data_IF_070963761177
#
_entry.id   IF_070963761177
#
_cell.length_a   1.000
_cell.length_b   1.000
_cell.length_c   1.000
_cell.angle_alpha   90.00
_cell.angle_beta   90.00
_cell.angle_gamma   90.00
#
_symmetry.space_group_name_H-M   'P 1'
#
loop_
_entity.id
_entity.type
_entity.pdbx_description
1 polymer ?
#
# COMPACT_ATOMS: atom_id res chain seq x y z
N UNK A 1 44.93 -57.62 -42.19
CA UNK A 1 43.41 -56.93 -41.78
C UNK A 1 43.50 -56.82 -40.64
N UNK A 2 43.11 -55.85 -40.27
CA UNK A 2 42.32 -55.05 -39.11
C UNK A 2 41.94 -53.35 -39.00
N UNK A 3 40.76 -53.32 -39.75
CA UNK A 3 40.89 -51.88 -39.64
C UNK A 3 39.63 -51.24 -38.38
N UNK A 4 40.56 -50.50 -38.12
CA UNK A 4 39.77 -50.02 -36.76
C UNK A 4 39.08 -48.38 -37.88
N UNK A 5 38.42 -47.95 -38.18
CA UNK A 5 36.99 -48.09 -37.03
C UNK A 5 36.88 -46.44 -36.31
N UNK A 6 36.53 -45.57 -37.58
CA UNK A 6 36.53 -43.79 -37.36
C UNK A 6 34.65 -44.02 -36.41
N UNK A 7 34.82 -43.98 -35.07
CA UNK A 7 33.27 -44.36 -34.62
C UNK A 7 32.93 -42.92 -34.60
N UNK A 8 32.28 -42.27 -35.31
CA UNK A 8 30.73 -40.97 -34.86
C UNK A 8 31.04 -40.06 -33.79
N UNK A 9 31.43 -38.73 -33.57
CA UNK A 9 30.24 -37.56 -33.96
C UNK A 9 30.04 -37.20 -32.24
N UNK A 10 30.97 -36.59 -31.84
CA UNK A 10 31.06 -36.12 -30.49
C UNK A 10 29.70 -35.03 -31.01
N UNK A 11 29.00 -34.64 -30.86
CA UNK A 11 27.89 -33.59 -31.04
C UNK A 11 27.45 -33.16 -29.17
N UNK A 12 28.93 -32.07 -29.08
CA UNK A 12 28.86 -31.76 -27.81
C UNK A 12 27.87 -30.70 -27.11
N UNK A 13 26.57 -30.07 -26.54
CA UNK A 13 26.38 -29.25 -26.32
C UNK A 13 27.15 -28.70 -26.67
N UNK A 14 26.81 -27.12 -26.96
CA UNK A 14 27.63 -25.83 -27.47
C UNK A 14 27.74 -25.28 -26.14
N UNK A 15 28.78 -24.86 -25.39
CA UNK A 15 29.28 -24.37 -24.04
C UNK A 15 28.87 -23.33 -23.73
N UNK A 16 28.09 -23.17 -22.88
CA UNK A 16 26.96 -22.27 -22.62
C UNK A 16 28.03 -20.83 -21.67
N UNK A 17 29.18 -21.25 -21.24
CA UNK A 17 30.26 -20.27 -20.58
C UNK A 17 30.55 -19.37 -21.60
N UNK A 18 31.16 -20.35 -22.48
CA UNK A 18 31.52 -19.60 -23.91
C UNK A 18 31.02 -18.11 -24.54
N UNK A 19 29.44 -19.32 -24.71
CA UNK A 19 28.02 -17.97 -25.27
C UNK A 19 27.98 -17.08 -24.76
N UNK A 20 27.98 -16.94 -23.29
CA UNK A 20 27.31 -15.90 -22.58
C UNK A 20 28.49 -14.83 -22.18
N UNK A 21 29.60 -15.34 -22.24
CA UNK A 21 30.92 -14.31 -22.90
C UNK A 21 31.05 -13.87 -24.02
N UNK A 22 30.54 -14.38 -25.02
CA UNK A 22 30.37 -13.58 -26.39
C UNK A 22 29.25 -13.08 -26.02
N UNK A 23 28.15 -13.32 -25.61
CA UNK A 23 27.09 -12.40 -25.44
C UNK A 23 27.53 -11.36 -24.96
N UNK A 24 28.65 -11.16 -23.86
CA UNK A 24 28.75 -10.09 -22.69
C UNK A 24 29.91 -9.22 -23.51
N UNK A 25 30.35 -9.80 -24.23
CA UNK A 25 31.62 -9.03 -24.99
C UNK A 25 30.50 -7.84 -26.31
N UNK A 26 29.47 -8.90 -27.19
CA UNK A 26 28.46 -8.44 -27.89
C UNK A 26 27.61 -7.50 -27.25
N UNK A 27 27.29 -7.44 -26.23
CA UNK A 27 26.68 -6.50 -24.91
C UNK A 27 27.47 -5.23 -24.94
N UNK A 28 28.67 -5.13 -24.24
CA UNK A 28 29.84 -4.28 -24.44
C UNK A 28 29.97 -3.05 -25.29
N UNK A 29 29.93 -4.05 -26.54
CA UNK A 29 30.08 -3.65 -28.34
C UNK A 29 28.67 -2.69 -28.39
N UNK A 30 27.82 -2.83 -27.56
CA UNK A 30 26.54 -1.67 -27.81
C UNK A 30 25.89 -3.13 -29.28
N UNK A 31 25.90 -4.64 -29.18
CA UNK A 31 25.31 -4.83 -30.07
C UNK A 31 24.04 -6.13 -29.80
N UNK A 32 23.33 -5.08 -28.91
CA UNK A 32 22.18 -5.56 -28.02
C UNK A 32 21.36 -6.85 -28.32
N UNK A 33 21.16 -7.04 -29.80
CA UNK A 33 19.91 -8.35 -30.50
C UNK A 33 21.27 -9.27 -30.64
N UNK A 34 22.39 -9.12 -31.07
CA UNK A 34 23.57 -9.83 -31.08
C UNK A 34 23.37 -10.89 -29.19
N UNK A 35 23.84 -9.87 -28.76
CA UNK A 35 24.13 -10.34 -27.45
C UNK A 35 22.53 -11.13 -26.79
N UNK A 36 21.68 -10.41 -27.39
CA UNK A 36 20.21 -11.02 -26.45
C UNK A 36 20.26 -13.01 -27.31
N UNK A 37 20.79 -12.93 -28.42
CA UNK A 37 20.64 -13.93 -29.37
C UNK A 37 21.95 -14.99 -28.71
N UNK A 38 23.06 -14.40 -28.55
CA UNK A 38 24.02 -15.62 -27.91
C UNK A 38 23.75 -16.18 -25.89
N UNK A 39 22.96 -15.12 -25.37
CA UNK A 39 22.15 -15.76 -24.40
C UNK A 39 21.47 -16.25 -24.67
N UNK A 40 20.72 -16.38 -25.45
CA UNK A 40 19.47 -17.29 -25.73
C UNK A 40 19.90 -18.86 -25.75
N UNK A 41 21.34 -18.76 -26.80
CA UNK A 41 21.61 -19.68 -27.54
C UNK A 41 22.41 -20.57 -25.84
N UNK A 42 22.80 -19.51 -25.06
CA UNK A 42 23.53 -19.97 -23.72
C UNK A 42 22.58 -20.53 -22.91
N UNK A 43 20.93 -20.00 -23.16
CA UNK A 43 19.91 -20.97 -22.34
C UNK A 43 20.05 -22.31 -22.49
N UNK A 44 19.70 -22.49 -23.72
CA UNK A 44 18.80 -23.32 -24.70
C UNK A 44 20.25 -24.44 -24.37
N UNK A 45 21.50 -24.20 -24.37
CA UNK A 45 22.63 -25.05 -23.88
C UNK A 45 22.99 -25.74 -22.62
N UNK A 46 21.99 -24.99 -21.57
CA UNK A 46 21.67 -25.54 -19.86
C UNK A 46 20.63 -26.13 -19.56
N UNK A 47 20.79 -27.02 -19.13
CA UNK A 47 19.57 -27.33 -18.17
C UNK A 47 18.53 -27.31 -17.29
N UNK A 48 17.69 -26.69 -17.41
CA UNK A 48 16.77 -26.56 -16.15
C UNK A 48 16.65 -25.45 -15.39
N UNK A 49 17.22 -26.17 -14.60
CA UNK A 49 18.07 -26.48 -13.31
C UNK A 49 19.17 -26.00 -12.88
N UNK A 50 20.18 -25.93 -14.04
CA UNK A 50 21.65 -25.36 -13.77
C UNK A 50 21.36 -23.78 -13.34
N UNK A 51 22.36 -23.96 -11.76
CA UNK A 51 22.54 -22.24 -11.64
C UNK A 51 23.34 -21.42 -12.39
N UNK A 52 23.73 -21.57 -13.28
CA UNK A 52 24.42 -21.03 -14.47
C UNK A 52 23.47 -20.60 -15.71
N UNK A 53 22.28 -21.03 -15.39
CA UNK A 53 21.25 -20.38 -16.13
C UNK A 53 20.93 -19.30 -15.81
N UNK A 54 20.91 -19.20 -14.51
CA UNK A 54 20.36 -17.77 -13.69
C UNK A 54 21.44 -16.40 -14.02
N UNK A 55 22.45 -17.16 -14.69
CA UNK A 55 23.68 -15.99 -14.94
C UNK A 55 22.99 -15.43 -16.20
N UNK A 56 22.82 -16.52 -17.07
CA UNK A 56 22.41 -16.03 -18.87
C UNK A 56 21.22 -15.47 -19.06
N UNK A 57 19.88 -15.62 -18.00
CA UNK A 57 18.52 -14.88 -17.81
C UNK A 57 19.19 -13.79 -17.21
N UNK A 58 19.93 -13.28 -16.47
CA UNK A 58 19.94 -12.10 -15.70
C UNK A 58 20.64 -11.24 -16.96
N UNK A 59 21.70 -11.69 -17.84
CA UNK A 59 22.39 -10.85 -18.66
C UNK A 59 21.12 -10.89 -19.78
N UNK A 60 20.44 -11.74 -20.29
CA UNK A 60 19.23 -11.52 -21.51
C UNK A 60 18.30 -10.67 -20.99
N UNK A 61 17.98 -10.41 -19.54
CA UNK A 61 16.93 -9.56 -19.02
C UNK A 61 17.29 -7.95 -18.89
N UNK A 62 18.94 -7.91 -18.79
CA UNK A 62 19.22 -6.51 -18.72
C UNK A 62 18.83 -5.62 -20.43
N UNK A 63 19.32 -6.97 -21.14
CA UNK A 63 19.55 -6.66 -22.71
C UNK A 63 18.65 -6.72 -23.32
N UNK A 64 17.75 -7.14 -22.78
CA UNK A 64 15.88 -6.54 -23.33
C UNK A 64 15.37 -5.93 -22.88
N UNK A 65 15.71 -5.07 -21.49
CA UNK A 65 15.78 -3.75 -21.35
C UNK A 65 15.91 -2.56 -22.06
N UNK A 66 17.62 -2.92 -22.05
CA UNK A 66 17.98 -1.92 -23.32
C UNK A 66 17.30 -1.77 -24.57
N UNK A 67 17.03 -2.96 -25.51
CA UNK A 67 16.24 -3.32 -26.20
C UNK A 67 14.16 -2.61 -26.68
N UNK A 68 14.22 -2.19 -24.95
CA UNK A 68 12.44 -2.08 -24.77
C UNK A 68 11.71 -2.83 -24.79
N UNK A 69 12.13 -4.06 -24.38
CA UNK A 69 11.50 -5.60 -24.09
C UNK A 69 11.43 -5.69 -22.71
N UNK A 70 10.54 -4.95 -22.12
CA UNK A 70 10.36 -5.13 -20.59
C UNK A 70 9.57 -6.08 -19.99
N UNK A 71 8.92 -6.42 -20.83
CA UNK A 71 7.67 -8.01 -19.98
C UNK A 71 8.75 -9.03 -20.63
N UNK A 72 9.56 -9.25 -21.35
CA UNK A 72 10.23 -10.27 -21.66
C UNK A 72 11.90 -10.46 -20.85
N UNK A 73 12.02 -9.17 -20.27
CA UNK A 73 12.60 -8.91 -19.14
C UNK A 73 12.57 -9.26 -17.62
N UNK A 74 10.84 -9.10 -17.61
CA UNK A 74 10.52 -9.19 -16.41
C UNK A 74 10.73 -10.69 -16.11
N UNK A 75 9.95 -11.55 -17.86
CA UNK A 75 10.56 -13.06 -17.30
C UNK A 75 11.60 -13.49 -17.20
N UNK A 76 12.44 -13.36 -18.10
CA UNK A 76 14.19 -13.47 -17.62
C UNK A 76 14.34 -13.60 -15.96
N UNK A 77 14.02 -12.40 -15.39
CA UNK A 77 14.59 -12.32 -14.23
C UNK A 77 14.13 -12.73 -13.48
N UNK A 78 12.27 -13.13 -13.47
CA UNK A 78 11.60 -14.01 -12.75
C UNK A 78 12.33 -15.46 -12.48
N UNK A 79 12.60 -15.87 -13.65
CA UNK A 79 13.39 -17.47 -13.52
C UNK A 79 14.31 -17.68 -13.32
N UNK A 80 15.67 -15.97 -13.28
CA UNK A 80 16.52 -16.20 -12.76
C UNK A 80 16.38 -16.16 -11.12
N UNK A 81 15.60 -16.02 -10.35
CA UNK A 81 15.50 -15.72 -8.92
C UNK A 81 14.78 -16.82 -8.93
N UNK A 82 13.63 -17.81 -9.33
CA UNK A 82 13.34 -19.34 -9.30
C UNK A 82 15.05 -19.76 -8.93
N UNK A 83 16.27 -19.68 -9.48
CA UNK A 83 17.37 -20.76 -9.83
C UNK A 83 17.72 -19.90 -8.41
N UNK A 84 18.00 -18.69 -8.09
CA UNK A 84 18.84 -18.50 -7.53
C UNK A 84 17.66 -17.36 -6.99
N UNK A 85 17.00 -17.88 -5.69
CA UNK A 85 16.77 -16.85 -4.54
C UNK A 85 17.48 -16.00 -3.96
N UNK A 86 17.15 -14.87 -4.00
CA UNK A 86 17.49 -13.31 -3.08
C UNK A 86 19.26 -13.59 -3.55
N UNK A 87 19.08 -13.38 -5.20
CA UNK A 87 20.71 -13.02 -5.42
C UNK A 87 20.48 -11.79 -5.94
N UNK A 88 21.41 -10.67 -5.54
CA UNK A 88 21.14 -9.24 -6.15
C UNK A 88 21.17 -8.99 -7.24
N UNK A 89 21.63 -9.22 -7.94
CA UNK A 89 21.93 -9.04 -9.50
C UNK A 89 20.44 -9.39 -9.92
N UNK A 90 19.95 -10.56 -9.79
CA UNK A 90 18.33 -10.89 -10.02
C UNK A 90 17.55 -10.13 -9.64
N UNK A 91 17.45 -9.53 -8.30
CA UNK A 91 16.47 -8.38 -7.90
C UNK A 91 16.72 -7.11 -8.17
N UNK A 92 17.65 -6.73 -8.62
CA UNK A 92 17.86 -5.46 -9.36
C UNK A 92 17.04 -5.51 -10.67
N UNK A 93 17.36 -6.79 -11.52
CA UNK A 93 17.08 -7.01 -12.73
C UNK A 93 15.46 -6.98 -12.86
N UNK A 94 14.83 -8.06 -11.80
CA UNK A 94 13.27 -7.54 -11.81
C UNK A 94 12.78 -6.73 -11.53
N UNK A 95 13.51 -5.46 -10.52
CA UNK A 95 12.86 -4.94 -10.04
C UNK A 95 13.10 -3.10 -11.47
N UNK A 96 13.90 -3.16 -12.36
CA UNK A 96 14.51 -2.83 -12.82
C UNK A 96 13.41 -2.88 -14.25
N UNK A 97 13.03 -4.20 -14.56
CA UNK A 97 11.65 -4.52 -14.91
C UNK A 97 10.51 -4.26 -14.82
N UNK A 98 10.50 -4.40 -13.61
CA UNK A 98 9.08 -3.72 -13.56
C UNK A 98 8.53 -1.94 -13.31
N UNK A 99 9.60 -1.40 -12.90
CA UNK A 99 9.83 0.35 -13.34
C UNK A 99 9.95 0.56 -14.85
N UNK A 100 10.38 -0.15 -15.62
CA UNK A 100 9.61 0.23 -17.34
C UNK A 100 8.86 -0.13 -17.57
N UNK A 101 7.93 -1.15 -17.11
CA UNK A 101 6.69 -1.09 -17.28
C UNK A 101 5.69 -0.66 -16.70
N UNK A 102 5.85 0.67 -15.92
CA UNK A 102 5.01 1.73 -14.80
C UNK A 102 4.83 0.78 -13.54
N UNK A 103 4.93 0.01 -13.66
CA UNK A 103 4.51 -0.60 -12.21
C UNK A 103 5.30 -0.36 -11.06
N UNK A 104 5.54 1.12 -10.76
CA UNK A 104 6.37 1.77 -9.81
C UNK A 104 5.95 1.05 -8.33
N UNK A 105 4.95 0.73 -7.97
CA UNK A 105 4.34 0.49 -6.94
C UNK A 105 4.51 -0.93 -6.69
N UNK A 106 4.88 -2.20 -7.90
CA UNK A 106 5.31 -3.60 -7.55
C UNK A 106 6.66 -3.24 -7.64
N UNK A 107 7.44 -2.83 -7.92
CA UNK A 107 8.72 -2.55 -7.89
C UNK A 107 9.04 -2.06 -6.76
N UNK A 108 8.52 -0.97 -5.98
CA UNK A 108 8.74 -0.70 -5.08
C UNK A 108 8.88 -1.59 -3.43
N UNK A 109 7.34 -2.25 -3.48
CA UNK A 109 7.15 -3.51 -2.76
C UNK A 109 7.92 -4.20 -2.83
N UNK A 110 8.28 -5.13 -4.09
CA UNK A 110 9.64 -6.25 -4.21
C UNK A 110 10.90 -5.38 -3.48
N UNK A 111 11.39 -4.25 -4.08
CA UNK A 111 12.82 -4.25 -3.24
C UNK A 111 13.06 -3.68 -1.94
N UNK A 112 11.58 -3.18 -1.12
CA UNK A 112 11.60 -3.18 -0.25
C UNK A 112 11.47 -4.78 0.59
N UNK A 113 10.35 -5.51 0.52
CA UNK A 113 10.48 -6.60 0.33
C UNK A 113 11.92 -7.12 0.61
N UNK A 114 12.68 -7.53 -0.28
CA UNK A 114 13.78 -8.35 -0.59
C UNK A 114 15.31 -7.12 -0.12
N UNK A 115 15.05 -6.23 0.37
CA UNK A 115 15.80 -5.47 1.54
C UNK A 115 16.02 -5.55 3.31
N UNK A 116 14.39 -6.33 3.38
CA UNK A 116 13.32 -6.41 5.04
C UNK A 116 14.68 -8.33 5.32
N UNK A 117 15.26 -8.51 4.29
CA UNK A 117 15.60 -10.14 4.24
C UNK A 117 16.94 -9.64 5.41
N UNK A 118 17.00 -10.72 6.35
CA UNK A 118 18.57 -10.45 7.46
C UNK A 118 19.44 -11.03 6.33
N UNK A 119 20.51 -10.40 6.06
CA UNK A 119 21.93 -10.19 5.75
C UNK A 119 22.32 -12.04 5.85
N UNK A 120 22.07 -12.28 6.40
CA UNK A 120 22.42 -13.45 7.18
C UNK A 120 21.62 -14.73 6.42
N UNK A 121 20.32 -14.38 5.83
CA UNK A 121 19.66 -15.26 4.68
C UNK A 121 19.52 -14.80 3.47
N UNK A 122 20.46 -13.64 3.00
CA UNK A 122 20.64 -13.44 1.96
C UNK A 122 22.19 -13.06 1.70
N UNK A 123 23.12 -14.37 1.77
CA UNK A 123 24.42 -14.30 1.78
C UNK A 123 25.07 -13.61 0.12
N UNK A 124 24.28 -13.93 -0.68
CA UNK A 124 24.30 -13.88 -1.97
C UNK A 124 24.72 -12.45 -2.21
N UNK A 125 24.20 -11.36 -1.90
CA UNK A 125 23.81 -10.05 -1.92
C UNK A 125 24.62 -9.48 -1.14
N UNK A 126 25.90 -8.84 -2.26
CA UNK A 126 26.46 -8.38 -1.56
C UNK A 126 26.39 -6.95 -1.22
N UNK A 127 27.38 -6.10 -0.41
CA UNK A 127 27.07 -4.63 0.17
C UNK A 127 26.61 -3.99 -0.69
N UNK A 128 27.50 -3.45 -1.98
CA UNK A 128 27.35 -2.90 -2.69
C UNK A 128 25.92 -2.95 -3.68
N UNK A 129 25.60 -4.48 -4.31
CA UNK A 129 24.44 -4.80 -4.42
C UNK A 129 23.14 -4.40 -3.84
N UNK A 130 23.26 -4.40 -2.60
CA UNK A 130 22.06 -3.75 -1.07
C UNK A 130 21.99 -2.84 -1.62
N UNK A 131 23.11 -1.64 -1.42
CA UNK A 131 23.57 -0.38 -1.51
C UNK A 131 22.19 0.29 -3.17
N UNK A 132 22.67 -0.69 -3.91
CA UNK A 132 22.41 0.06 -5.06
C UNK A 132 20.82 -0.89 -5.47
N UNK A 133 20.06 -1.88 -4.53
CA UNK A 133 18.84 -1.79 -4.45
C UNK A 133 18.19 -0.58 -3.74
N UNK A 134 18.48 0.16 -2.45
CA UNK A 134 18.67 1.24 -1.58
C UNK A 134 18.53 2.23 -2.24
N UNK A 135 19.14 2.48 -3.21
CA UNK A 135 19.08 3.67 -3.88
C UNK A 135 17.90 3.94 -4.66
N UNK A 136 17.45 2.42 -5.70
CA UNK A 136 16.91 2.28 -6.65
C UNK A 136 15.26 2.63 -5.47
N UNK A 137 15.11 1.66 -4.26
CA UNK A 137 13.88 2.39 -3.37
C UNK A 137 13.56 3.55 -3.38
N UNK A 138 14.71 4.37 -2.86
CA UNK A 138 14.43 5.59 -2.63
C UNK A 138 14.44 6.32 -3.69
N UNK A 139 14.70 5.78 -5.27
CA UNK A 139 14.14 6.66 -6.40
C UNK A 139 12.99 6.05 -6.80
N UNK A 140 12.58 5.10 -6.62
CA UNK A 140 11.04 4.93 -6.96
C UNK A 140 9.78 5.40 -5.67
N UNK A 141 10.45 5.63 -4.58
CA UNK A 141 9.73 6.09 -3.86
C UNK A 141 9.47 7.55 -4.36
N UNK A 142 10.76 8.28 -4.73
CA UNK A 142 10.42 9.87 -5.29
C UNK A 142 9.81 9.94 -6.41
N UNK A 143 9.48 9.19 -7.28
CA UNK A 143 9.04 8.62 -8.50
C UNK A 143 7.12 8.78 -7.89
N UNK A 144 7.07 7.83 -7.32
CA UNK A 144 5.55 7.60 -6.48
C UNK A 144 4.84 9.06 -5.69
N UNK A 145 6.04 9.38 -4.79
CA UNK A 145 5.34 10.95 -4.07
C UNK A 145 5.18 12.25 -5.68
N UNK A 146 6.45 12.44 -6.63
CA UNK A 146 6.01 12.89 -7.18
C UNK A 146 4.88 12.67 -8.69
N UNK A 147 4.39 11.34 -9.01
CA UNK A 147 2.90 11.24 -9.43
C UNK A 147 1.85 11.64 -8.47
N UNK A 148 2.09 11.36 -7.12
CA UNK A 148 1.08 12.00 -6.44
C UNK A 148 0.90 12.94 -5.84
N UNK A 149 2.06 14.14 -5.97
CA UNK A 149 2.09 15.58 -4.99
C UNK A 149 1.17 16.37 -5.81
N UNK A 150 0.92 16.91 -4.95
CA UNK A 150 -0.21 18.26 -5.06
C UNK A 150 0.94 19.56 -5.65
N UNK A 151 0.59 19.17 -7.30
CA UNK A 151 1.81 20.65 -7.89
C UNK A 151 0.97 21.57 -7.87
N UNK A 152 -0.37 21.85 -7.88
CA UNK A 152 -0.98 22.83 -8.03
C UNK A 152 -1.55 23.92 -6.85
N UNK A 153 -1.49 25.17 -6.54
CA UNK A 153 -1.50 25.96 -5.37
C UNK A 153 -2.87 26.28 -5.38
N UNK A 154 -3.62 25.35 -5.38
CA UNK A 154 -5.31 25.72 -4.61
C UNK A 154 -5.40 27.03 -4.16
N UNK A 155 -6.18 28.53 -4.58
CA UNK A 155 -5.91 29.47 -3.77
C UNK A 155 -7.41 29.43 -3.18
N UNK A 156 -8.54 28.49 -2.32
CA UNK A 156 -9.72 28.21 -1.90
C UNK A 156 -9.25 27.13 -0.81
N UNK A 157 -10.18 26.63 0.14
CA UNK A 157 -10.02 25.90 1.31
C UNK A 157 -10.53 24.81 0.40
N UNK A 158 -11.65 25.06 -0.26
CA UNK A 158 -12.21 23.89 -0.60
C UNK A 158 -11.39 23.23 -1.84
N UNK A 159 -10.63 23.90 -2.93
CA UNK A 159 -9.46 23.39 -3.55
C UNK A 159 -8.45 23.01 -2.69
N UNK A 160 -8.33 22.75 -1.63
CA UNK A 160 -7.28 22.49 -0.95
C UNK A 160 -7.68 21.07 -0.95
N UNK A 161 -9.29 21.06 -0.14
CA UNK A 161 -9.90 19.66 0.24
C UNK A 161 -9.97 18.82 -0.74
N UNK A 162 -10.33 19.65 -1.85
CA UNK A 162 -10.91 18.75 -2.91
C UNK A 162 -9.76 17.81 -3.34
N UNK A 163 -8.72 18.50 -3.89
CA UNK A 163 -7.24 18.55 -4.21
C UNK A 163 -6.64 16.96 -3.23
N UNK A 164 -6.58 17.18 -1.77
CA UNK A 164 -6.06 16.08 -0.93
C UNK A 164 -7.14 14.92 -1.06
N UNK A 165 -8.85 15.22 -1.02
CA UNK A 165 -9.55 13.85 -0.94
C UNK A 165 -9.71 13.55 -2.37
N UNK A 166 -9.43 13.76 -3.84
CA UNK A 166 -8.93 12.73 -4.77
C UNK A 166 -7.96 12.47 -4.87
N UNK A 167 -6.73 12.22 -3.84
CA UNK A 167 -5.25 12.26 -3.78
C UNK A 167 -5.43 10.75 -3.65
N UNK A 168 -5.01 9.48 -4.54
CA UNK A 168 -4.21 8.60 -4.43
C UNK A 168 -3.82 7.98 -2.83
N UNK A 169 -2.64 9.11 -2.78
CA UNK A 169 -1.81 8.67 -1.51
C UNK A 169 -2.53 9.34 -0.14
N UNK A 170 -2.97 8.06 0.60
CA UNK A 170 -3.17 8.50 1.66
C UNK A 170 -2.57 8.97 2.91
N UNK A 171 -0.99 8.68 3.01
CA UNK A 171 0.32 9.09 3.77
C UNK A 171 0.56 10.49 3.53
N UNK A 172 0.30 11.45 2.45
CA UNK A 172 0.39 12.56 1.87
C UNK A 172 -0.61 13.26 2.80
N UNK A 173 -2.13 12.70 2.72
CA UNK A 173 -3.43 13.30 3.35
C UNK A 173 -2.70 13.63 4.99
N UNK A 174 -2.55 12.34 5.87
CA UNK A 174 -2.11 12.14 7.16
C UNK A 174 -0.48 12.45 7.48
N UNK A 175 0.26 12.64 6.50
CA UNK A 175 1.68 13.67 6.58
C UNK A 175 0.90 16.02 6.65
N UNK A 176 0.12 15.47 5.87
CA UNK A 176 -0.34 16.99 5.61
C UNK A 176 -1.06 17.67 6.59
N UNK A 177 -1.82 16.68 7.40
CA UNK A 177 -2.67 17.06 8.79
C UNK A 177 -1.73 17.22 9.48
N UNK A 178 -0.92 16.36 9.92
CA UNK A 178 0.26 16.37 11.18
C UNK A 178 0.81 17.48 10.71
N UNK A 179 1.46 17.93 9.61
CA UNK A 179 2.06 19.35 9.57
C UNK A 179 1.46 20.46 9.49
N UNK A 180 -0.17 20.63 9.29
CA UNK A 180 -0.71 21.60 9.32
C UNK A 180 -1.00 21.65 11.48
N UNK A 181 -1.17 20.77 11.94
CA UNK A 181 -0.92 20.74 13.36
C UNK A 181 0.16 20.96 14.10
N UNK A 182 1.57 20.42 13.85
CA UNK A 182 2.68 20.82 13.95
C UNK A 182 3.02 22.55 13.86
N UNK A 183 2.30 23.02 12.52
CA UNK A 183 2.81 24.58 12.08
C UNK A 183 1.94 25.46 12.86
N UNK A 184 1.09 24.80 14.04
CA UNK A 184 -0.01 25.73 14.58
C UNK A 184 0.39 25.76 16.22
N UNK A 185 -0.12 27.06 17.29
CA UNK A 185 0.25 27.21 18.49
C UNK A 185 -0.71 26.33 19.17
N UNK A 186 0.13 26.09 20.88
CA UNK A 186 -0.99 25.28 20.92
C UNK A 186 -1.96 25.29 21.66
N UNK A 187 -3.10 26.33 21.56
CA UNK A 187 -4.06 26.96 22.04
C UNK A 187 -4.81 26.76 20.56
N UNK A 188 -4.27 26.81 19.59
CA UNK A 188 -5.51 26.40 18.05
C UNK A 188 -5.11 25.16 17.84
N UNK A 189 -3.95 24.00 18.24
CA UNK A 189 -4.15 22.49 18.46
C UNK A 189 -5.48 22.26 19.56
N UNK A 190 -5.67 23.07 20.59
CA UNK A 190 -6.52 23.09 21.33
C UNK A 190 -8.07 22.62 20.81
N UNK A 191 -8.51 23.79 19.66
CA UNK A 191 -9.54 24.11 19.10
C UNK A 191 -10.00 23.08 18.04
N UNK A 192 -8.57 22.91 17.40
CA UNK A 192 -8.35 21.73 16.41
C UNK A 192 -9.28 20.41 17.24
N UNK A 193 -8.50 19.81 18.33
CA UNK A 193 -8.56 18.79 18.69
C UNK A 193 -10.53 18.89 19.63
N UNK A 194 -10.98 19.78 19.91
CA UNK A 194 -12.18 20.14 20.57
C UNK A 194 -13.03 19.30 19.04
N UNK A 195 -12.69 20.24 17.71
CA UNK A 195 -13.82 19.81 16.36
C UNK A 195 -13.40 18.46 16.13
N UNK A 196 -12.58 17.93 15.61
CA UNK A 196 -11.99 16.63 16.06
C UNK A 196 -12.79 15.96 16.96
N UNK A 197 -13.17 15.87 18.39
CA UNK A 197 -13.63 15.17 19.20
C UNK A 197 -15.22 15.15 19.13
N UNK A 198 -15.70 16.40 18.59
CA UNK A 198 -16.95 17.00 18.03
C UNK A 198 -17.51 16.20 17.06
N UNK A 199 -16.92 15.94 16.40
CA UNK A 199 -17.41 15.09 14.85
C UNK A 199 -17.08 13.86 15.11
N UNK A 200 -16.09 13.41 15.94
CA UNK A 200 -16.25 11.63 16.14
C UNK A 200 -17.06 11.09 16.98
N UNK A 201 -17.73 12.72 17.79
CA UNK A 201 -19.15 12.22 18.85
C UNK A 201 -20.08 12.40 18.21
N UNK A 202 -20.47 13.33 16.84
CA UNK A 202 -21.69 13.12 15.96
C UNK A 202 -21.74 12.13 14.93
N UNK A 203 -21.02 11.58 15.09
CA UNK A 203 -20.80 10.35 13.86
C UNK A 203 -21.73 9.30 14.30
N UNK A 204 -22.90 9.14 13.32
CA UNK A 204 -23.90 8.21 13.44
C UNK A 204 -23.61 6.45 13.53
N UNK A 205 -24.60 6.08 14.31
CA UNK A 205 -24.68 4.57 14.61
C UNK A 205 -24.47 3.90 13.76
N UNK A 206 -23.40 2.58 14.15
CA UNK A 206 -23.05 1.60 12.45
C UNK A 206 -24.20 1.08 12.01
N UNK A 207 -24.96 1.90 11.09
CA UNK A 207 -26.17 1.39 10.51
C UNK A 207 -26.26 2.53 9.06
N UNK A 208 -25.58 3.43 8.98
CA UNK A 208 -25.85 4.28 8.02
C UNK A 208 -25.32 5.15 7.21
N UNK A 209 -23.71 4.67 6.49
CA UNK A 209 -22.85 4.81 5.70
C UNK A 209 -22.76 3.83 4.71
N UNK A 210 -22.73 4.38 3.37
CA UNK A 210 -22.43 2.99 2.70
C UNK A 210 -21.01 3.66 1.84
N UNK A 211 -20.44 2.57 1.45
CA UNK A 211 -19.50 1.61 0.47
C UNK A 211 -18.43 1.17 0.81
N UNK A 212 -18.09 -0.12 0.12
CA UNK A 212 -17.26 -0.73 -0.39
C UNK A 212 -15.90 -1.32 0.00
N UNK A 213 -15.70 -2.22 0.36
CA UNK A 213 -14.47 -3.64 0.48
C UNK A 213 -13.29 -2.95 1.16
N UNK A 214 -13.58 -3.13 2.39
CA UNK A 214 -12.31 -3.01 3.89
C UNK A 214 -11.43 -4.51 3.54
N UNK A 215 -12.09 -5.60 3.04
CA UNK A 215 -11.29 -6.79 2.50
C UNK A 215 -10.35 -6.65 1.65
N UNK A 216 -10.15 -5.53 0.67
CA UNK A 216 -9.54 -5.71 -0.26
C UNK A 216 -7.82 -4.69 -0.29
N UNK A 217 -8.37 -3.80 0.91
CA UNK A 217 -7.17 -2.76 1.58
C UNK A 217 -6.59 -3.64 2.91
N UNK A 218 -7.74 -4.07 3.84
CA UNK A 218 -6.63 -5.27 4.95
C UNK A 218 -5.58 -6.54 4.22
N UNK A 219 -6.54 -7.12 3.32
CA UNK A 219 -5.16 -7.90 2.61
C UNK A 219 -3.99 -7.94 1.96
N UNK A 220 -4.28 -6.64 1.78
CA UNK A 220 -2.75 -5.58 1.15
C UNK A 220 -1.63 -5.74 2.25
N UNK A 221 -2.31 -5.21 3.25
CA UNK A 221 -1.33 -4.65 4.21
C UNK A 221 -1.37 -5.77 5.53
N UNK A 222 -1.93 -6.73 5.64
CA UNK A 222 -2.17 -8.23 6.68
C UNK A 222 -0.99 -8.68 6.09
N UNK A 223 -0.59 -8.89 4.48
CA UNK A 223 0.75 -9.13 4.19
C UNK A 223 1.88 -8.74 4.63
N UNK A 224 2.07 -7.20 5.45
CA UNK A 224 3.20 -7.34 5.87
C UNK A 224 3.38 -6.39 7.51
N UNK A 225 2.69 -6.85 7.90
CA UNK A 225 3.19 -6.14 9.54
C UNK A 225 2.21 -7.44 10.56
N UNK A 226 3.42 -7.98 10.99
CA UNK A 226 3.41 -9.55 12.09
C UNK A 226 3.05 -8.83 13.33
N UNK A 227 2.54 -7.52 14.04
CA UNK A 227 2.29 -6.99 15.07
C UNK A 227 0.78 -7.09 15.31
N UNK A 228 -0.18 -7.15 14.61
CA UNK A 228 -1.72 -7.34 15.30
C UNK A 228 -1.69 -8.16 15.62
N UNK A 229 -1.76 -9.06 17.11
CA UNK A 229 -2.70 -9.65 17.84
C UNK A 229 -3.47 -9.23 18.89
N UNK A 230 -4.62 -9.87 18.71
CA UNK A 230 -5.44 -9.31 19.52
C UNK A 230 -5.61 -9.78 21.04
N UNK A 231 -4.88 -9.45 21.59
CA UNK A 231 -5.04 -9.80 23.40
C UNK A 231 -6.51 -9.58 23.75
N UNK A 232 -7.14 -10.05 24.68
CA UNK A 232 -8.37 -10.03 25.37
C UNK A 232 -8.55 -9.19 26.28
N UNK A 233 -9.67 -8.58 26.10
CA UNK A 233 -10.61 -7.94 27.27
C UNK A 233 -11.90 -8.51 27.33
N UNK A 234 -12.54 -9.04 28.81
CA UNK A 234 -13.93 -9.67 28.39
C UNK A 234 -14.37 -8.32 28.23
N UNK A 235 -15.82 -9.12 27.54
CA UNK A 235 -16.63 -8.50 27.11
C UNK A 235 -17.83 -7.54 27.89
N UNK A 236 -17.69 -8.06 29.40
CA UNK A 236 -19.35 -7.63 30.05
C UNK A 236 -18.43 -5.85 30.56
N UNK A 237 -17.55 -5.77 31.22
CA UNK A 237 -16.95 -4.76 31.62
C UNK A 237 -16.69 -3.70 30.98
N UNK A 238 -15.97 -3.96 29.85
CA UNK A 238 -15.68 -2.73 28.64
C UNK A 238 -16.96 -2.40 28.08
N UNK A 239 -18.39 -3.17 27.65
CA UNK A 239 -19.85 -2.67 27.66
C UNK A 239 -20.12 -1.32 28.59
N UNK A 240 -20.03 -1.83 29.91
CA UNK A 240 -20.43 -1.18 30.97
C UNK A 240 -19.67 0.27 30.88
N UNK A 241 -18.25 0.13 30.80
CA UNK A 241 -17.48 1.60 31.04
C UNK A 241 -17.77 2.11 29.73
N UNK A 242 -18.08 1.83 28.43
CA UNK A 242 -18.29 2.23 27.18
C UNK A 242 -19.79 2.83 27.32
N UNK A 243 -20.31 2.63 27.81
CA UNK A 243 -21.53 3.06 28.09
C UNK A 243 -21.80 4.10 29.14
N UNK A 244 -21.08 4.34 29.79
CA UNK A 244 -20.71 5.72 31.18
C UNK A 244 -19.84 6.74 30.56
N UNK A 245 -18.89 6.18 29.70
CA UNK A 245 -18.11 7.05 28.94
C UNK A 245 -18.79 7.70 27.59
N UNK A 246 -19.94 6.96 26.72
CA UNK A 246 -20.74 6.83 26.03
C UNK A 246 -22.26 7.92 26.02
N UNK A 247 -22.30 8.14 27.15
CA UNK A 247 -23.02 9.66 28.05
C UNK A 247 -22.90 10.90 26.79
N UNK A 248 -24.15 11.22 26.00
CA UNK A 248 -24.03 12.36 25.72
C UNK A 248 -23.76 13.22 27.14
N UNK A 249 -22.73 14.15 26.85
CA UNK A 249 -22.62 15.31 28.15
C UNK A 249 -23.98 15.63 28.38
N UNK A 250 -24.33 15.36 28.92
CA UNK A 250 -25.79 16.32 29.70
C UNK A 250 -25.63 17.99 28.99
N UNK A 251 -26.33 18.67 27.98
CA UNK A 251 -26.39 19.72 27.60
C UNK A 251 -25.22 20.72 27.38
N UNK A 252 -24.17 19.71 26.70
CA UNK A 252 -22.88 20.69 25.95
C UNK A 252 -22.19 19.87 24.84
N UNK A 253 -21.01 20.99 24.34
CA UNK A 253 -20.28 20.15 23.43
C UNK A 253 -18.94 19.38 23.86
N UNK A 254 -18.21 18.51 23.29
CA UNK A 254 -17.28 17.93 23.79
C UNK A 254 -15.96 18.71 23.62
N UNK A 255 -15.69 19.12 25.16
CA UNK A 255 -14.55 20.05 25.22
C UNK A 255 -13.23 19.22 25.95
N UNK A 256 -11.83 19.17 25.16
CA UNK A 256 -10.71 18.85 25.37
C UNK A 256 -10.16 19.76 26.93
N UNK A 257 -10.71 20.84 26.77
CA UNK A 257 -10.47 21.79 28.17
C UNK A 257 -11.29 20.71 29.74
N UNK A 258 -12.45 20.03 29.10
CA UNK A 258 -13.47 19.32 30.41
C UNK A 258 -12.43 18.53 30.39
N UNK A 259 -11.73 17.70 29.71
CA UNK A 259 -11.36 16.47 29.74
C UNK A 259 -9.51 16.85 30.68
N UNK A 260 -9.36 17.88 30.95
CA UNK A 260 -8.10 18.50 31.29
C UNK A 260 -7.18 18.86 30.63
N UNK A 261 -7.22 18.66 29.17
CA UNK A 261 -5.87 19.18 28.09
C UNK A 261 -5.98 20.49 28.60
N UNK A 262 -4.97 20.75 28.49
CA UNK A 262 -4.51 22.44 28.66
C UNK A 262 -3.31 22.74 27.40
N UNK A 263 -3.05 23.52 26.88
CA UNK A 263 -2.32 24.17 26.02
C UNK A 263 -0.67 23.24 26.33
N UNK A 264 0.05 23.75 27.20
CA UNK A 264 0.97 22.61 27.69
C UNK A 264 0.83 20.69 27.49
N UNK A 265 -0.13 20.25 27.40
CA UNK A 265 -0.25 18.89 26.82
C UNK A 265 -0.11 18.93 25.39
N UNK A 266 -0.39 19.58 24.32
CA UNK A 266 -0.91 19.83 23.22
C UNK A 266 1.24 19.82 22.41
N UNK A 267 1.90 19.09 22.50
CA UNK A 267 2.64 18.87 21.91
C UNK A 267 2.89 18.85 20.57
N UNK A 268 4.14 19.21 19.08
CA UNK A 268 4.16 18.65 17.72
C UNK A 268 3.86 17.13 18.08
N UNK A 269 3.35 16.47 16.66
CA UNK A 269 3.46 15.16 16.08
C UNK A 269 4.64 15.00 16.44
N UNK A 270 5.42 14.06 16.26
CA UNK A 270 6.62 12.96 15.77
C UNK A 270 6.06 12.45 14.92
N UNK A 271 6.86 13.04 13.31
CA UNK A 271 6.81 13.03 12.57
C UNK A 271 7.37 12.32 11.25
N UNK A 272 8.57 10.95 12.51
CA UNK A 272 9.02 9.77 12.50
C UNK A 272 7.98 8.61 11.18
N UNK A 273 6.95 9.18 11.44
CA UNK A 273 6.04 8.15 10.32
C UNK A 273 5.85 8.40 8.85
N UNK A 274 6.27 9.83 8.96
CA UNK A 274 5.80 11.18 7.83
C UNK A 274 7.36 11.74 7.21
N UNK A 275 8.55 11.71 8.18
CA UNK A 275 9.67 11.89 7.69
C UNK A 275 10.11 11.47 6.25
N UNK A 276 9.67 10.52 5.87
CA UNK A 276 9.93 10.52 4.20
C UNK A 276 9.00 10.73 3.27
N UNK A 277 8.01 11.66 3.54
CA UNK A 277 6.45 12.20 2.83
C UNK A 277 6.69 14.11 2.67
N UNK A 278 7.19 14.27 1.75
CA UNK A 278 7.36 15.55 1.13
C UNK A 278 5.52 16.56 1.39
N UNK A 279 5.02 16.54 2.30
CA UNK A 279 3.96 17.41 2.11
C UNK A 279 3.81 18.76 1.26
N UNK A 280 2.80 19.00 0.89
CA UNK A 280 2.38 20.03 0.25
C UNK A 280 2.99 21.69 1.04
N UNK A 281 4.13 22.22 0.46
CA UNK A 281 4.87 23.31 1.06
C UNK A 281 3.63 24.13 1.30
N UNK A 282 2.81 24.84 0.08
CA UNK A 282 2.07 25.84 -0.39
C UNK A 282 0.99 25.57 0.55
N UNK A 283 0.36 24.38 0.86
CA UNK A 283 -0.51 24.61 1.49
C UNK A 283 -0.22 24.57 3.51
N UNK A 284 0.72 23.72 3.77
CA UNK A 284 1.56 24.58 5.05
C UNK A 284 1.52 25.67 5.46
N UNK A 285 2.17 26.67 4.03
CA UNK A 285 2.37 28.19 4.58
C UNK A 285 0.50 29.16 4.52
N UNK A 286 -0.27 28.29 3.56
CA UNK A 286 -1.23 29.36 3.02
C UNK A 286 -2.58 28.70 4.51
N UNK A 287 -1.90 27.68 5.16
CA UNK A 287 -2.62 26.91 6.59
C UNK A 287 -2.36 28.25 7.38
N UNK A 288 -0.77 28.02 7.57
CA UNK A 288 -0.64 29.28 8.77
C UNK A 288 -0.51 30.41 8.96
N UNK A 289 -0.76 30.96 7.16
CA UNK A 289 -1.64 32.56 7.78
C UNK A 289 -2.79 32.67 7.87
N UNK A 290 -3.95 31.48 7.56
CA UNK A 290 -4.87 32.17 7.78
C UNK A 290 -5.78 32.27 9.61
N UNK A 291 -6.49 33.09 9.52
CA UNK A 291 -7.35 33.13 10.79
C UNK A 291 -7.68 32.32 11.65
N UNK A 292 -7.18 31.87 12.99
CA UNK A 292 -7.75 31.04 13.52
C UNK A 292 -8.96 30.39 13.28
N UNK A 293 -10.04 30.91 13.59
CA UNK A 293 -11.03 30.57 13.13
C UNK A 293 -11.59 29.59 11.72
N UNK A 294 -10.88 30.32 10.61
CA UNK A 294 -10.66 29.77 9.29
C UNK A 294 -9.85 28.52 9.42
N UNK A 295 -8.64 28.58 9.88
CA UNK A 295 -7.90 27.19 10.00
C UNK A 295 -8.09 26.54 10.58
N UNK A 296 -9.11 26.36 11.81
CA UNK A 296 -9.83 25.01 12.71
C UNK A 296 -10.98 24.38 11.61
N UNK A 297 -11.65 25.47 10.91
CA UNK A 297 -12.45 25.33 9.92
C UNK A 297 -11.83 24.30 8.68
N UNK A 298 -10.62 24.85 8.00
CA UNK A 298 -10.62 24.33 6.92
C UNK A 298 -9.60 22.75 7.48
N UNK A 299 -9.33 22.97 8.39
CA UNK A 299 -8.80 21.48 9.71
C UNK A 299 -9.58 20.25 9.32
N UNK A 300 -10.71 20.94 10.03
CA UNK A 300 -12.10 20.10 9.87
C UNK A 300 -13.08 19.78 8.66
N UNK A 301 -12.59 20.62 7.71
CA UNK A 301 -13.10 19.77 6.82
C UNK A 301 -11.93 19.14 5.34
N UNK A 302 -10.35 19.27 6.15
CA UNK A 302 -9.74 17.91 5.63
C UNK A 302 -10.14 16.92 6.00
N UNK A 303 -9.84 16.82 7.75
CA UNK A 303 -10.76 15.48 8.58
C UNK A 303 -11.97 14.47 8.27
N UNK A 304 -12.88 15.86 8.24
CA UNK A 304 -14.28 15.17 7.24
C UNK A 304 -13.95 14.65 5.89
N UNK A 305 -13.13 15.17 5.13
CA UNK A 305 -12.63 14.02 4.04
C UNK A 305 -11.88 13.03 3.68
N UNK A 306 -11.42 12.73 5.04
CA UNK A 306 -10.34 11.93 4.95
C UNK A 306 -11.24 10.37 5.27
N UNK A 307 -10.62 9.35 4.69
CA UNK A 307 -11.33 8.37 4.45
C UNK A 307 -11.55 7.44 6.26
N UNK A 308 -12.28 6.50 6.03
CA UNK A 308 -12.87 5.73 7.25
C UNK A 308 -11.54 5.34 8.43
N UNK A 309 -10.37 4.78 7.65
CA UNK A 309 -9.15 3.93 8.36
C UNK A 309 -8.25 5.54 8.53
N UNK A 310 -8.31 6.09 7.82
CA UNK A 310 -7.37 7.12 8.11
C UNK A 310 -7.74 8.06 9.02
N UNK A 311 -8.72 8.32 9.29
CA UNK A 311 -9.72 8.67 10.72
C UNK A 311 -9.12 8.17 12.05
N UNK A 312 -9.14 6.55 11.67
CA UNK A 312 -9.15 5.19 12.53
C UNK A 312 -7.28 5.61 12.89
N UNK A 313 -6.44 5.81 11.86
CA UNK A 313 -4.96 6.05 12.21
C UNK A 313 -4.35 7.37 12.86
N UNK A 314 -5.23 8.26 12.60
CA UNK A 314 -5.26 9.71 13.19
C UNK A 314 -5.67 9.76 14.58
N UNK A 315 -6.77 9.18 14.67
CA UNK A 315 -7.35 8.90 15.94
C UNK A 315 -6.33 8.34 17.12
N UNK A 316 -5.96 7.00 16.17
CA UNK A 316 -4.73 6.48 17.55
C UNK A 316 -3.74 6.56 17.23
N UNK A 317 -3.08 7.62 16.31
CA UNK A 317 -1.86 8.86 16.57
C UNK A 317 -2.27 9.83 17.78
N UNK A 318 -3.72 10.19 18.30
CA UNK A 318 -4.09 11.20 19.41
C UNK A 318 -4.34 10.09 20.37
N UNK A 319 -4.51 9.36 20.49
CA UNK A 319 -4.58 8.05 21.58
C UNK A 319 -3.44 8.11 22.20
N UNK A 320 -2.23 7.45 21.45
CA UNK A 320 -0.97 7.36 21.79
C UNK A 320 -0.21 8.64 22.39
N UNK A 321 -0.56 9.65 21.54
CA UNK A 321 -0.09 10.94 22.05
C UNK A 321 -0.52 11.74 23.45
N UNK A 322 -1.73 11.26 23.58
CA UNK A 322 -2.19 11.78 24.81
C UNK A 322 -2.47 10.43 26.05
N UNK A 323 -1.74 9.74 25.67
CA UNK A 323 -1.67 8.23 26.95
C UNK A 323 -1.25 8.92 28.55
N UNK A 324 -0.80 9.90 28.26
CA UNK A 324 -0.74 10.94 29.91
C UNK A 324 -1.86 11.38 30.54
N UNK A 325 -2.93 12.16 29.52
CA UNK A 325 -4.43 12.43 29.71
C UNK A 325 -5.29 11.23 29.77
N UNK A 326 -5.34 10.94 31.35
CA UNK A 326 -6.39 9.69 32.03
C UNK A 326 -7.52 9.93 31.01
N UNK A 327 -7.86 11.32 30.89
CA UNK A 327 -9.60 11.43 30.64
C UNK A 327 -9.75 10.84 29.15
N UNK A 328 -8.94 11.56 28.33
CA UNK A 328 -9.15 11.77 27.09
C UNK A 328 -9.10 10.86 26.23
N UNK A 329 -7.70 9.54 26.68
CA UNK A 329 -7.70 8.22 26.10
C UNK A 329 -9.25 7.62 25.89
N UNK A 330 -9.84 7.34 26.90
CA UNK A 330 -10.95 6.23 27.24
C UNK A 330 -12.17 7.23 26.22
N UNK A 331 -12.32 8.28 25.88
CA UNK A 331 -12.93 8.95 24.94
C UNK A 331 -12.23 8.59 23.41
N UNK A 332 -11.17 8.69 23.11
CA UNK A 332 -10.84 8.21 21.85
C UNK A 332 -10.78 6.55 22.34
N UNK A 333 -10.53 5.88 22.48
CA UNK A 333 -10.61 4.57 22.78
C UNK A 333 -12.16 3.80 21.77
N UNK A 334 -12.71 4.91 22.92
CA UNK A 334 -14.39 4.79 22.34
C UNK A 334 -15.11 4.90 21.37
N UNK A 335 -14.14 6.13 20.71
CA UNK A 335 -14.93 6.89 19.28
C UNK A 335 -14.30 6.10 18.31
N UNK A 336 -12.82 5.76 18.60
CA UNK A 336 -12.22 4.23 17.45
C UNK A 336 -13.05 2.91 17.70
N UNK A 337 -13.47 2.38 18.52
CA UNK A 337 -13.77 1.73 18.82
C UNK A 337 -15.97 1.58 18.07
N UNK A 338 -16.22 2.93 18.11
CA UNK A 338 -17.72 2.89 17.39
C UNK A 338 -17.41 3.19 16.19
N UNK A 339 -16.53 3.71 15.93
CA UNK A 339 -15.63 4.37 14.10
C UNK A 339 -15.56 2.75 13.67
N UNK A 340 -14.66 1.82 14.12
CA UNK A 340 -14.62 0.32 13.77
C UNK A 340 -16.02 -0.67 13.83
N UNK A 341 -17.05 -0.75 14.66
CA UNK A 341 -18.03 -1.08 15.02
C UNK A 341 -19.26 -0.72 13.62
N UNK A 342 -18.88 0.67 13.13
CA UNK A 342 -20.02 1.34 12.11
C UNK A 342 -19.07 0.43 10.40
N UNK A 343 -18.12 0.21 10.87
CA UNK A 343 -17.21 -0.35 9.77
C UNK A 343 -18.05 -1.81 9.41
N UNK A 344 -17.52 -3.10 10.81
CA UNK A 344 -17.85 -3.69 10.49
C UNK A 344 -19.66 -4.40 10.27
N UNK A 345 -20.52 -3.64 10.88
CA UNK A 345 -22.19 -3.59 10.72
C UNK A 345 -22.35 -2.97 9.17
N UNK A 346 -21.86 -2.38 8.81
CA UNK A 346 -21.60 -2.11 6.81
C UNK A 346 -21.09 -2.56 5.77
N UNK A 347 -20.30 -3.57 6.43
CA UNK A 347 -19.28 -4.96 5.47
C UNK A 347 -20.26 -6.00 5.69
N UNK A 348 -21.00 -5.75 6.87
CA UNK A 348 -22.00 -7.24 7.39
C UNK A 348 -23.51 -6.66 6.14
N UNK A 349 -23.71 -5.33 6.49
CA UNK A 349 -24.94 -5.00 5.45
C UNK A 349 -24.80 -5.06 4.02
N UNK A 350 -23.29 -5.06 3.38
CA UNK A 350 -23.33 -5.30 2.17
C UNK A 350 -22.96 -6.77 1.60
N UNK A 351 -22.14 -7.92 2.22
CA UNK A 351 -22.41 -9.31 2.21
C UNK A 351 -23.50 -9.93 2.66
N UNK A 352 -24.70 -9.04 3.03
CA UNK A 352 -25.98 -9.34 2.98
C UNK A 352 -26.71 -8.90 1.80
N UNK A 353 -26.47 -7.69 1.62
CA UNK A 353 -27.10 -6.62 0.35
C UNK A 353 -26.61 -7.87 -1.16
N UNK A 354 -25.15 -8.07 -1.22
CA UNK A 354 -24.83 -9.20 -1.78
C UNK A 354 -25.95 -10.77 -2.08
N UNK A 355 -25.89 -11.22 -1.12
CA UNK A 355 -26.20 -12.32 -1.18
C UNK A 355 -27.60 -12.22 -1.55
N UNK A 356 -28.44 -11.50 -0.67
CA UNK A 356 -30.07 -11.58 -1.08
C UNK A 356 -30.14 -10.99 -2.43
N UNK A 357 -29.26 -10.01 -3.56
CA UNK A 357 -28.91 -9.79 -4.57
C UNK A 357 -29.09 -10.84 -5.19
N UNK A 358 -27.75 -11.98 -5.07
CA UNK A 358 -27.92 -13.00 -5.59
C UNK A 358 -29.11 -13.74 -5.23
N UNK A 359 -29.63 -14.16 -4.18
CA UNK A 359 -30.86 -14.85 -3.80
C UNK A 359 -32.40 -14.34 -4.89
N UNK A 360 -32.10 -13.62 -5.10
CA UNK A 360 -33.20 -12.81 -5.99
C UNK A 360 -33.15 -12.78 -7.66
N UNK A 361 -31.82 -12.88 -8.22
CA UNK A 361 -31.18 -12.85 -9.05
C UNK A 361 -31.74 -14.47 -9.62
N UNK A 362 -31.45 -15.31 -8.07
CA UNK A 362 -31.42 -16.56 -8.92
C UNK A 362 -32.92 -16.72 -8.74
N UNK A 363 -33.67 -16.55 -7.86
CA UNK A 363 -34.74 -17.01 -7.41
C UNK A 363 -35.78 -16.26 -8.83
N UNK A 364 -35.50 -15.38 -9.52
CA UNK A 364 -36.25 -14.48 -10.90
C UNK A 364 -35.44 -15.56 -11.81
N UNK A 365 -34.52 -15.71 -12.13
CA UNK A 365 -33.95 -17.10 -13.17
C UNK A 365 -35.02 -18.27 -12.98
N UNK A 366 -35.29 -18.76 -11.59
CA UNK A 366 -36.13 -20.02 -11.35
C UNK A 366 -37.26 -19.74 -11.94
N UNK A 367 -37.91 -18.61 -11.14
CA UNK A 367 -39.39 -18.03 -12.08
C UNK A 367 -39.32 -18.28 -13.22
N UNK A 368 -38.45 -18.16 -14.04
CA UNK A 368 -38.46 -17.64 -15.47
C UNK A 368 -38.45 -19.02 -15.87
N UNK A 369 -37.80 -19.84 -15.68
CA UNK A 369 -37.45 -21.17 -16.11
C UNK A 369 -38.63 -22.21 -15.94
N UNK A 370 -39.94 -21.81 -14.77
CA UNK A 370 -40.66 -22.80 -14.70
C UNK A 370 -41.94 -22.23 -15.59
N UNK A 371 -42.08 -20.86 -16.18
CA UNK A 371 -42.66 -20.47 -16.80
C UNK A 371 -42.77 -20.81 -17.88
N UNK A 372 -41.44 -21.04 -18.63
CA UNK A 372 -41.28 -21.95 -19.78
C UNK A 372 -41.13 -23.88 -19.68
N UNK A 373 -41.05 -24.30 -18.77
CA UNK A 373 -41.61 -25.73 -18.78
C UNK A 373 -43.27 -25.64 -19.12
N UNK A 374 -43.88 -24.82 -18.02
CA UNK A 374 -45.38 -25.21 -18.36
C UNK A 374 -45.82 -24.62 -19.44
N UNK A 375 -45.20 -23.85 -20.36
CA UNK A 375 -45.41 -23.75 -21.91
C UNK A 375 -44.76 -24.59 -22.84
N UNK A 376 -44.18 -25.23 -22.50
CA UNK A 376 -43.65 -26.63 -23.53
C UNK A 376 -44.50 -27.98 -23.38
N UNK A 377 -45.08 -28.31 -22.22
CA UNK A 377 -45.87 -28.87 -21.61
C UNK A 377 -47.39 -29.30 -22.71
N UNK A 378 -48.10 -28.19 -23.49
CA UNK A 378 -49.44 -27.30 -23.33
C UNK A 378 -49.39 -28.05 -25.22
N UNK A 379 -48.15 -28.39 -26.10
CA UNK A 379 -47.96 -28.72 -27.20
C UNK A 379 -47.89 -30.29 -28.21
N UNK A 380 -48.22 -31.34 -26.76
CA UNK A 380 -47.98 -32.31 -27.05
C UNK A 380 -49.15 -33.28 -26.57
N UNK A 381 -50.25 -33.11 -27.11
CA UNK A 381 -51.54 -34.16 -27.26
C UNK A 381 -52.43 -33.53 -28.10
#
# INVERSE_FOLDING_TARGET
MAAAGASSGAGGKPDAEALREQGNTAFRRNRKREAEGLYTQAIDALDEDDPKRALALANRSITRLQLKDAKGALRDAEEALSLRPLWGKGLHRRAKALEALGEDIEAFRFVAEALDVPVQEAPDVTPAQRSTLEELLVALRKRLQAKHAITATPESDDAWVAALEVNPNYRLRLATMAHCWNGVLPRQRLRILDAALQDLAAAPAPGSCPIASFAAIVEADARGNPNLSPSSIAPEALAERIRQLSRPAADGPIRAEAAGVTPDHLKPFPMTNYADIDAPSALIAYFAALPEDRMVALWQAMWRRLRFYERVLVANDFAMFFEKVARLCPLLEVAVSKLRASTEAAAAAATAGAASGAAAASGAAAASAASGAAAAGARST
#
